data_IF_196694427204
#
_entry.id   IF_196694427204
#
_cell.length_a   1.000
_cell.length_b   1.000
_cell.length_c   1.000
_cell.angle_alpha   90.00
_cell.angle_beta   90.00
_cell.angle_gamma   90.00
#
_symmetry.space_group_name_H-M   'P 1'
#
loop_
_entity.id
_entity.type
_entity.pdbx_description
1 polymer ?
#
# COMPACT_ATOMS: atom_id res chain seq x y z
N UNK A 1 -36.70 -36.65 -35.34
CA UNK A 1 -36.64 -37.12 -34.47
C UNK A 1 -35.49 -36.58 -33.91
N UNK A 2 -35.52 -35.49 -32.53
CA UNK A 2 -34.71 -34.72 -32.38
C UNK A 2 -34.55 -33.87 -31.07
N UNK A 3 -33.86 -34.73 -30.53
CA UNK A 3 -33.47 -34.56 -29.01
C UNK A 3 -32.42 -34.04 -28.45
N UNK A 4 -32.96 -32.46 -28.20
CA UNK A 4 -31.90 -31.09 -27.52
C UNK A 4 -31.92 -32.00 -25.99
N UNK A 5 -30.52 -32.02 -25.93
CA UNK A 5 -29.81 -32.63 -24.35
C UNK A 5 -29.83 -31.02 -23.54
N UNK A 6 -30.69 -30.70 -23.12
CA UNK A 6 -30.46 -29.72 -21.46
C UNK A 6 -29.59 -30.10 -20.93
N UNK A 7 -28.47 -29.61 -20.60
CA UNK A 7 -27.63 -29.10 -19.98
C UNK A 7 -28.06 -28.41 -18.42
N UNK A 8 -28.86 -29.08 -17.88
CA UNK A 8 -28.65 -28.35 -16.49
C UNK A 8 -27.58 -28.56 -16.04
N UNK A 9 -27.49 -26.78 -15.24
CA UNK A 9 -26.51 -26.24 -14.27
C UNK A 9 -27.07 -26.75 -13.39
N UNK A 10 -25.90 -27.40 -12.30
CA UNK A 10 -26.59 -27.73 -10.86
C UNK A 10 -26.06 -26.08 -9.86
N UNK A 11 -26.78 -25.66 -9.10
CA UNK A 11 -26.25 -25.03 -8.78
C UNK A 11 -25.08 -24.88 -7.50
N UNK A 12 -24.61 -23.90 -7.98
CA UNK A 12 -23.52 -23.97 -6.98
C UNK A 12 -23.33 -23.89 -5.65
N UNK A 13 -22.93 -25.06 -5.00
CA UNK A 13 -23.16 -25.30 -3.32
C UNK A 13 -22.32 -24.82 -2.78
N UNK A 14 -23.41 -23.80 -2.50
CA UNK A 14 -22.95 -22.30 -0.96
C UNK A 14 -21.92 -23.36 0.33
N UNK A 15 -20.85 -23.37 0.29
CA UNK A 15 -20.26 -23.61 1.50
C UNK A 15 -20.83 -22.66 2.75
N UNK A 16 -21.31 -23.39 3.66
CA UNK A 16 -21.45 -22.30 5.10
C UNK A 16 -20.42 -21.51 5.43
N UNK A 17 -20.66 -20.16 5.93
CA UNK A 17 -20.35 -19.29 6.48
C UNK A 17 -19.73 -20.04 7.65
N UNK A 18 -17.77 -20.64 7.32
CA UNK A 18 -17.60 -20.88 8.65
C UNK A 18 -17.27 -20.38 9.37
N UNK A 19 -17.29 -20.18 10.43
CA UNK A 19 -16.71 -19.54 11.68
C UNK A 19 -15.63 -19.90 11.89
N UNK A 20 -14.43 -18.69 12.58
CA UNK A 20 -13.06 -18.84 12.71
C UNK A 20 -13.59 -19.63 14.06
N UNK A 21 -12.60 -21.26 13.78
CA UNK A 21 -12.63 -21.71 14.76
C UNK A 21 -11.09 -21.10 15.79
N UNK A 22 -11.34 -20.44 16.50
CA UNK A 22 -10.30 -19.64 17.13
C UNK A 22 -9.28 -20.68 18.31
N UNK A 23 -9.75 -22.02 18.52
CA UNK A 23 -9.47 -22.85 20.16
C UNK A 23 -8.57 -23.40 19.06
N UNK A 24 -8.49 -23.13 17.44
CA UNK A 24 -7.29 -24.16 16.86
C UNK A 24 -6.10 -23.99 16.96
N UNK A 25 -6.12 -22.52 16.93
CA UNK A 25 -4.48 -21.52 16.68
C UNK A 25 -3.77 -20.98 17.95
N UNK A 26 -2.58 -21.68 17.70
CA UNK A 26 -1.27 -21.70 19.00
C UNK A 26 -1.10 -19.60 19.10
N UNK A 27 -0.35 -19.19 19.87
CA UNK A 27 -0.29 -17.65 19.99
C UNK A 27 0.56 -17.48 19.06
N UNK A 28 0.15 -16.52 18.12
CA UNK A 28 1.02 -15.97 17.43
C UNK A 28 0.19 -15.30 16.25
N UNK A 29 0.80 -15.37 14.78
CA UNK A 29 0.36 -14.43 13.53
C UNK A 29 0.14 -16.18 12.75
N UNK A 30 -1.29 -15.79 12.05
CA UNK A 30 -1.85 -17.21 10.96
C UNK A 30 -2.51 -16.80 10.01
N UNK A 31 -2.81 -17.65 8.87
CA UNK A 31 -2.99 -17.22 7.35
C UNK A 31 -4.39 -18.48 7.13
N UNK A 32 -5.42 -17.46 6.69
CA UNK A 32 -6.26 -18.58 6.61
C UNK A 32 -7.38 -17.97 5.00
N UNK A 33 -8.25 -19.05 4.89
CA UNK A 33 -9.47 -18.53 4.06
C UNK A 33 -10.16 -17.22 4.77
N UNK A 34 -10.64 -15.95 4.01
CA UNK A 34 -11.61 -15.60 4.98
C UNK A 34 -13.17 -16.40 5.01
N UNK A 35 -13.66 -16.74 5.64
CA UNK A 35 -14.96 -16.75 5.59
C UNK A 35 -15.99 -16.16 4.84
N UNK A 36 -15.78 -15.01 4.64
CA UNK A 36 -16.62 -14.55 3.65
C UNK A 36 -15.97 -14.38 2.26
N UNK A 37 -15.04 -14.36 1.77
CA UNK A 37 -14.91 -14.05 0.30
C UNK A 37 -13.19 -15.20 -0.03
N UNK A 38 -13.50 -16.00 0.77
CA UNK A 38 -12.65 -17.23 0.75
C UNK A 38 -12.76 -18.24 -0.65
N UNK A 39 -11.65 -18.42 -1.79
CA UNK A 39 -12.01 -18.80 -2.84
C UNK A 39 -11.24 -20.35 -2.64
N UNK A 40 -11.57 -21.08 -2.15
CA UNK A 40 -11.33 -22.52 -1.52
C UNK A 40 -9.99 -23.00 -0.86
N UNK A 41 -9.14 -23.60 -0.68
CA UNK A 41 -8.42 -23.98 0.91
C UNK A 41 -6.92 -23.15 0.46
N UNK A 42 -6.58 -23.30 -0.78
CA UNK A 42 -4.94 -22.20 -0.65
C UNK A 42 -5.30 -20.79 -0.33
N UNK A 43 -6.44 -20.38 -0.65
CA UNK A 43 -6.99 -18.67 -0.26
C UNK A 43 -6.61 -18.06 1.30
N UNK A 44 -5.19 -17.55 1.16
CA UNK A 44 -4.46 -17.09 2.52
C UNK A 44 -4.54 -15.72 2.93
N UNK A 45 -6.54 -15.26 2.08
CA UNK A 45 -6.18 -13.80 2.50
C UNK A 45 -6.42 -13.54 3.97
N UNK A 46 -6.90 -14.12 4.66
CA UNK A 46 -7.10 -13.65 6.27
C UNK A 46 -6.24 -13.67 6.89
N UNK A 47 -5.66 -12.53 7.84
CA UNK A 47 -4.29 -12.50 8.70
C UNK A 47 -5.76 -13.12 9.96
N UNK A 48 -5.00 -13.66 10.84
CA UNK A 48 -5.37 -14.01 12.13
C UNK A 48 -4.39 -13.84 13.43
N UNK A 49 -4.58 -13.11 14.22
CA UNK A 49 -3.34 -13.16 15.55
C UNK A 49 -4.09 -13.17 16.60
N UNK A 50 -3.67 -14.13 17.39
CA UNK A 50 -3.76 -14.80 18.93
C UNK A 50 -2.97 -14.12 19.93
N UNK A 51 -3.36 -13.82 20.81
CA UNK A 51 -2.77 -13.08 22.31
C UNK A 51 -2.64 -13.84 23.24
N UNK A 52 -1.90 -13.73 23.64
CA UNK A 52 -1.40 -14.14 25.58
C UNK A 52 -2.48 -15.26 26.37
N UNK A 53 -4.32 -14.55 25.97
CA UNK A 53 -5.11 -14.72 26.66
C UNK A 53 -5.81 -15.84 25.61
N UNK A 54 -5.63 -16.56 24.50
CA UNK A 54 -6.15 -16.63 23.71
C UNK A 54 -7.63 -15.62 22.76
N UNK A 55 -7.36 -14.49 23.39
CA UNK A 55 -8.04 -13.19 22.64
C UNK A 55 -7.04 -13.50 21.17
N UNK A 56 -7.84 -12.61 20.15
CA UNK A 56 -7.48 -12.44 18.97
C UNK A 56 -8.38 -11.26 17.96
N UNK A 57 -7.55 -11.35 16.79
CA UNK A 57 -8.35 -10.35 16.00
C UNK A 57 -7.57 -11.00 14.64
N UNK A 58 -8.71 -11.22 13.65
CA UNK A 58 -8.80 -11.66 12.45
C UNK A 58 -9.04 -10.50 11.64
N UNK A 59 -8.71 -10.12 10.57
CA UNK A 59 -8.51 -9.21 9.24
C UNK A 59 -8.38 -10.10 8.12
N UNK A 60 -9.08 -9.21 6.93
CA UNK A 60 -8.90 -10.14 5.64
C UNK A 60 -8.56 -8.95 4.86
N UNK A 61 -7.03 -9.10 4.45
CA UNK A 61 -6.84 -8.19 3.53
C UNK A 61 -7.64 -7.79 1.95
N UNK A 62 -8.42 -8.55 1.62
CA UNK A 62 -9.24 -8.75 0.35
C UNK A 62 -10.28 -7.69 0.69
N UNK A 63 -12.04 -8.69 1.23
CA UNK A 63 -12.59 -7.78 1.62
C UNK A 63 -12.86 -7.28 3.23
N UNK A 64 -11.51 -7.26 3.74
CA UNK A 64 -11.59 -6.38 4.80
C UNK A 64 -12.95 -6.80 6.06
N UNK A 65 -13.07 -7.90 5.89
CA UNK A 65 -13.71 -8.80 6.88
C UNK A 65 -12.80 -8.17 8.46
N UNK A 66 -13.80 -8.27 9.21
CA UNK A 66 -12.71 -8.29 10.99
C UNK A 66 -13.40 -8.88 11.67
N UNK A 67 -12.59 -10.00 12.94
CA UNK A 67 -13.53 -10.72 13.30
C UNK A 67 -12.61 -10.81 14.78
N UNK A 68 -13.39 -10.20 16.15
CA UNK A 68 -12.67 -9.95 17.02
C UNK A 68 -12.81 -11.71 18.25
N UNK A 69 -12.20 -11.83 18.82
CA UNK A 69 -12.18 -13.06 19.70
C UNK A 69 -11.93 -12.47 21.43
N UNK A 70 -12.81 -12.38 22.30
CA UNK A 70 -12.15 -12.35 23.43
C UNK A 70 -12.93 -13.34 24.41
N UNK A 71 -12.04 -14.50 24.75
CA UNK A 71 -12.40 -15.24 25.94
C UNK A 71 -12.79 -14.48 27.28
N UNK A 72 -14.11 -15.43 27.89
CA UNK A 72 -14.78 -15.02 29.51
C UNK A 72 -13.34 -14.68 30.39
N UNK A 73 -12.95 -13.82 31.21
CA UNK A 73 -12.51 -13.44 32.10
C UNK A 73 -13.17 -14.63 33.70
N UNK A 74 -12.46 -15.55 34.10
CA UNK A 74 -13.06 -16.41 34.91
C UNK A 74 -13.75 -15.60 36.38
N UNK A 75 -13.60 -14.01 36.17
CA UNK A 75 -13.99 -13.64 37.67
C UNK A 75 -15.45 -13.16 37.30
N UNK A 76 -15.91 -14.02 38.05
CA UNK A 76 -17.74 -13.96 37.86
C UNK A 76 -18.25 -12.86 37.98
N UNK A 77 -18.53 -11.46 37.18
CA UNK A 77 -19.15 -10.69 36.23
C UNK A 77 -19.21 -11.27 35.04
N UNK A 78 -20.69 -11.37 35.00
CA UNK A 78 -21.83 -11.91 33.33
C UNK A 78 -21.05 -10.73 32.61
N UNK A 79 -20.17 -10.96 31.69
CA UNK A 79 -19.63 -11.15 30.12
C UNK A 79 -19.96 -11.86 29.38
N UNK A 80 -21.16 -11.66 28.42
CA UNK A 80 -21.06 -12.99 27.61
C UNK A 80 -19.76 -12.57 26.61
N UNK A 81 -19.53 -13.98 26.60
CA UNK A 81 -18.53 -14.30 25.11
C UNK A 81 -18.91 -13.35 23.55
N UNK A 82 -19.02 -12.03 23.42
CA UNK A 82 -19.51 -10.80 22.52
C UNK A 82 -19.16 -11.03 21.41
N UNK A 83 -19.16 -12.06 20.37
CA UNK A 83 -18.95 -12.15 19.15
C UNK A 83 -19.09 -10.89 18.25
N UNK A 84 -17.95 -9.71 18.22
CA UNK A 84 -18.84 -8.32 18.25
C UNK A 84 -18.10 -8.24 16.41
N UNK A 85 -19.34 -9.11 15.21
CA UNK A 85 -19.13 -8.61 13.91
C UNK A 85 -19.15 -7.05 13.85
N UNK A 86 -17.76 -6.66 13.75
CA UNK A 86 -17.72 -4.90 13.19
C UNK A 86 -18.13 -5.24 11.82
N UNK A 87 -19.18 -4.96 11.26
CA UNK A 87 -19.23 -4.59 9.76
C UNK A 87 -18.25 -3.64 9.23
N UNK A 88 -17.69 -3.12 8.40
CA UNK A 88 -16.70 -2.43 8.27
C UNK A 88 -17.07 -1.08 7.90
N UNK A 89 -16.48 0.06 8.70
CA UNK A 89 -16.77 1.43 8.21
C UNK A 89 -16.72 1.22 6.98
N UNK A 90 -17.46 1.82 6.12
CA UNK A 90 -16.97 2.11 4.66
C UNK A 90 -15.37 2.80 4.63
N UNK A 91 -14.48 2.77 3.53
CA UNK A 91 -13.59 3.47 3.39
C UNK A 91 -13.79 4.35 2.98
N UNK A 92 -12.78 5.81 3.53
CA UNK A 92 -13.20 7.17 3.28
C UNK A 92 -12.02 7.00 1.65
N UNK A 93 -13.23 7.56 0.62
CA UNK A 93 -13.33 7.66 -0.88
C UNK A 93 -11.94 8.92 -1.21
N UNK A 94 -12.15 9.63 0.20
CA UNK A 94 -11.45 11.07 -0.37
C UNK A 94 -10.26 11.20 1.29
N UNK A 95 -9.61 12.05 0.67
CA UNK A 95 -8.71 12.06 2.28
C UNK A 95 -9.74 12.74 3.23
N UNK A 96 -10.09 12.37 4.73
CA UNK A 96 -11.07 12.78 5.49
C UNK A 96 -10.39 14.35 6.03
N UNK A 97 -10.85 15.06 6.50
CA UNK A 97 -10.57 16.49 7.72
C UNK A 97 -9.48 16.23 8.63
N UNK A 98 -9.44 14.91 8.86
CA UNK A 98 -8.01 14.92 10.04
C UNK A 98 -7.31 14.66 8.86
N UNK A 99 -6.96 14.09 7.79
CA UNK A 99 -5.95 13.97 7.06
C UNK A 99 -5.40 15.27 6.24
N UNK A 100 -6.73 16.28 5.92
CA UNK A 100 -5.91 17.64 5.61
C UNK A 100 -5.82 18.13 6.85
N UNK A 101 -5.65 18.12 8.08
CA UNK A 101 -5.36 18.99 8.67
C UNK A 101 -4.22 18.89 9.21
N UNK A 102 -3.69 17.07 9.18
CA UNK A 102 -2.61 16.44 9.32
C UNK A 102 -1.82 16.68 8.74
N UNK A 103 -1.91 17.08 6.98
CA UNK A 103 -1.12 17.62 5.70
C UNK A 103 -0.77 19.23 5.72
N UNK A 104 -1.65 19.98 6.41
CA UNK A 104 -1.31 21.39 6.63
C UNK A 104 -0.33 21.59 7.49
N UNK A 105 -0.32 20.50 8.82
CA UNK A 105 0.92 20.59 9.60
C UNK A 105 2.24 20.50 8.88
N UNK A 106 2.06 19.50 8.02
CA UNK A 106 3.58 19.54 7.02
C UNK A 106 4.24 20.89 7.07
N UNK A 107 5.83 20.44 7.04
CA UNK A 107 6.42 21.20 5.93
C UNK A 107 7.03 20.79 4.79
N UNK A 108 7.74 22.03 4.09
CA UNK A 108 8.69 21.69 3.14
C UNK A 108 9.69 20.76 3.35
N UNK A 109 10.52 20.03 2.39
CA UNK A 109 11.23 19.15 3.00
C UNK A 109 12.40 20.06 3.46
N UNK A 110 12.83 19.77 4.68
CA UNK A 110 13.80 20.35 5.43
C UNK A 110 14.46 19.24 6.38
N UNK A 111 15.70 19.85 7.60
CA UNK A 111 16.39 18.71 8.44
C UNK A 111 16.09 17.64 8.45
N UNK A 112 15.88 17.01 9.10
CA UNK A 112 16.24 15.38 9.24
C UNK A 112 15.10 14.39 8.35
N UNK A 113 14.34 15.34 7.48
CA UNK A 113 13.72 15.09 6.08
C UNK A 113 14.27 14.82 5.21
N UNK A 114 15.23 16.14 4.77
CA UNK A 114 15.97 16.23 3.72
C UNK A 114 17.27 15.55 4.06
N UNK A 115 18.03 15.59 5.23
CA UNK A 115 19.09 14.78 5.58
C UNK A 115 19.00 13.04 5.30
N UNK A 116 17.83 12.97 5.72
CA UNK A 116 17.48 11.20 5.42
C UNK A 116 17.84 11.16 3.73
N UNK A 117 16.60 12.11 2.69
CA UNK A 117 16.89 11.89 1.48
C UNK A 117 17.98 12.27 1.24
N UNK A 118 19.15 12.36 1.35
CA UNK A 118 20.25 12.83 1.20
C UNK A 118 21.69 11.92 1.55
N UNK A 119 21.10 11.22 2.44
CA UNK A 119 21.91 10.10 3.25
C UNK A 119 21.32 9.26 2.35
N UNK A 120 20.60 8.57 1.61
CA UNK A 120 19.99 7.77 0.69
C UNK A 120 20.31 7.97 -0.71
N UNK A 121 21.10 9.34 -0.92
CA UNK A 121 21.57 9.28 -2.23
C UNK A 121 20.40 10.29 -2.96
N UNK A 122 18.90 10.51 -2.80
CA UNK A 122 17.94 10.84 -3.70
C UNK A 122 17.75 11.86 -4.15
N UNK A 123 17.70 12.17 -5.71
CA UNK A 123 17.08 13.05 -5.90
C UNK A 123 16.11 14.02 -5.06
N UNK A 124 16.46 15.33 -5.31
CA UNK A 124 15.05 16.63 -4.00
C UNK A 124 14.54 16.64 -5.00
N UNK A 125 13.05 16.09 -4.79
CA UNK A 125 12.10 16.96 -5.86
C UNK A 125 11.39 18.02 -5.54
N UNK A 126 10.80 18.88 -6.26
CA UNK A 126 10.44 20.30 -6.39
C UNK A 126 9.67 20.20 -5.36
N UNK A 127 9.40 21.72 -5.02
CA UNK A 127 9.45 22.34 -3.44
C UNK A 127 7.07 22.06 -2.95
N UNK A 128 6.57 21.55 -4.56
CA UNK A 128 5.67 22.19 -4.99
C UNK A 128 5.09 20.62 -5.64
N UNK A 129 5.80 19.94 -4.92
CA UNK A 129 5.37 18.08 -5.09
C UNK A 129 4.62 17.81 -4.01
N UNK A 130 4.23 16.08 -3.62
CA UNK A 130 3.58 15.92 -3.06
C UNK A 130 3.93 15.19 -2.18
N UNK A 131 5.44 15.37 -1.60
CA UNK A 131 6.06 15.03 -0.80
C UNK A 131 6.77 15.93 0.15
N UNK A 132 6.40 15.85 1.78
CA UNK A 132 6.35 16.84 2.70
C UNK A 132 6.96 16.45 4.16
N UNK A 133 7.36 17.48 5.32
CA UNK A 133 8.32 16.49 6.42
C UNK A 133 7.79 16.94 7.32
N UNK A 134 7.07 16.26 8.64
CA UNK A 134 6.45 16.38 9.36
C UNK A 134 7.94 16.32 10.78
N UNK A 135 8.07 17.27 12.08
CA UNK A 135 9.32 16.53 12.80
C UNK A 135 9.23 15.95 13.77
N UNK A 136 7.80 15.36 14.18
CA UNK A 136 7.53 14.79 15.56
C UNK A 136 6.03 14.11 15.56
N UNK A 137 5.56 13.33 14.52
CA UNK A 137 4.50 12.83 13.80
C UNK A 137 4.72 11.48 14.76
N UNK A 138 2.93 11.44 15.37
CA UNK A 138 2.76 10.21 16.13
C UNK A 138 2.44 9.35 15.57
N UNK A 139 3.01 7.83 15.47
CA UNK A 139 2.96 6.27 15.19
C UNK A 139 1.98 5.68 15.94
N UNK A 140 1.38 5.06 15.72
CA UNK A 140 0.04 4.43 16.25
C UNK A 140 0.89 3.56 17.36
N UNK A 141 1.90 3.10 17.47
CA UNK A 141 2.16 2.57 18.32
C UNK A 141 2.92 3.31 19.55
N UNK A 142 2.86 4.71 19.83
CA UNK A 142 3.09 5.76 20.68
C UNK A 142 4.36 6.24 20.78
N UNK A 143 5.25 6.02 19.26
CA UNK A 143 6.01 6.41 18.68
C UNK A 143 6.14 7.58 18.26
N UNK A 144 6.95 9.09 18.54
CA UNK A 144 6.86 10.39 18.11
C UNK A 144 8.30 10.87 17.32
N UNK A 145 7.87 10.98 16.53
CA UNK A 145 9.19 11.25 15.62
C UNK A 145 9.11 11.98 14.15
N UNK A 146 10.49 12.32 13.80
CA UNK A 146 10.22 12.89 12.62
C UNK A 146 10.08 11.91 11.19
N UNK A 147 9.49 12.13 10.24
CA UNK A 147 8.74 11.57 9.32
C UNK A 147 8.27 12.35 7.76
N UNK A 148 8.65 11.87 6.71
CA UNK A 148 7.86 11.78 5.78
C UNK A 148 6.91 11.69 5.44
N UNK A 149 6.01 12.66 5.25
CA UNK A 149 4.57 12.80 5.01
C UNK A 149 4.10 13.10 3.04
N UNK A 150 3.84 12.11 2.39
CA UNK A 150 3.56 12.27 0.73
C UNK A 150 2.14 11.75 1.03
N UNK A 151 1.13 12.91 0.10
CA UNK A 151 -0.15 13.31 -0.06
C UNK A 151 -0.27 12.27 -1.39
N UNK A 152 -1.42 11.35 -1.35
CA UNK A 152 -1.44 10.40 -2.37
C UNK A 152 -2.75 10.83 -2.82
N UNK A 153 -2.76 10.97 -4.18
CA UNK A 153 -3.59 11.38 -4.97
C UNK A 153 -4.43 10.46 -5.69
N UNK A 154 -5.71 10.73 -6.41
CA UNK A 154 -6.35 9.65 -7.45
C UNK A 154 -5.43 10.06 -8.77
N UNK A 155 -4.88 8.68 -9.55
CA UNK A 155 -4.26 8.92 -10.60
C UNK A 155 -5.34 9.87 -11.52
N UNK A 156 -6.86 9.61 -11.64
CA UNK A 156 -7.08 10.68 -12.88
C UNK A 156 -7.62 11.82 -12.56
N UNK A 157 -8.57 11.80 -11.09
CA UNK A 157 -9.11 12.81 -10.74
C UNK A 157 -8.22 13.98 -10.49
N UNK A 158 -7.00 13.56 -9.59
CA UNK A 158 -6.65 14.16 -8.47
C UNK A 158 -6.79 14.62 -7.10
N UNK A 159 -7.37 13.59 -7.23
CA UNK A 159 -8.25 14.30 -5.89
C UNK A 159 -7.61 13.38 -4.49
N UNK A 160 -7.55 14.27 -3.37
CA UNK A 160 -6.02 13.61 -2.28
C UNK A 160 -7.59 12.32 -1.36
N UNK A 161 -7.00 11.31 -1.95
CA UNK A 161 -7.34 9.94 -1.27
C UNK A 161 -6.66 9.93 0.31
N UNK A 162 -5.43 10.11 0.71
CA UNK A 162 -5.15 9.41 1.62
C UNK A 162 -3.61 9.75 1.83
N UNK A 163 -3.06 9.35 2.94
CA UNK A 163 -1.25 10.01 3.59
C UNK A 163 -0.71 8.87 3.38
N UNK A 164 0.45 8.62 3.05
CA UNK A 164 1.51 7.99 3.20
C UNK A 164 3.01 8.28 4.19
N UNK A 165 3.00 7.52 5.21
CA UNK A 165 3.72 8.04 6.62
C UNK A 165 5.18 7.13 6.00
N UNK A 166 6.33 7.92 6.74
CA UNK A 166 7.57 6.81 6.74
C UNK A 166 8.06 7.80 7.94
N UNK A 167 8.27 7.13 8.99
CA UNK A 167 8.86 7.94 9.69
C UNK A 167 10.35 7.46 9.79
N UNK A 168 11.56 8.13 10.27
CA UNK A 168 12.63 8.30 9.78
C UNK A 168 13.72 8.54 10.72
N UNK A 169 15.12 8.53 10.47
CA UNK A 169 16.33 9.09 11.04
C UNK A 169 17.13 9.98 10.21
N UNK A 170 17.62 11.10 10.25
CA UNK A 170 18.74 11.63 9.75
C UNK A 170 19.91 11.02 8.97
N UNK A 171 20.10 9.72 9.37
CA UNK A 171 21.21 8.74 9.15
C UNK A 171 21.03 8.04 7.54
N UNK A 172 19.58 8.05 7.21
CA UNK A 172 18.81 7.70 6.18
C UNK A 172 18.58 6.36 6.12
N UNK A 173 18.57 5.81 7.55
CA UNK A 173 17.44 4.83 7.85
C UNK A 173 16.34 5.25 8.00
N UNK A 174 15.38 4.17 8.60
CA UNK A 174 13.95 4.03 9.14
C UNK A 174 14.12 4.27 10.20
N UNK A 175 13.49 4.77 11.27
CA UNK A 175 12.80 4.75 12.73
C UNK A 175 12.61 3.49 13.04
N UNK A 176 13.18 3.32 13.90
CA UNK A 176 13.04 1.76 14.62
C UNK A 176 12.03 1.19 15.50
N UNK A 177 10.80 1.35 14.21
CA UNK A 177 9.24 1.34 14.35
C UNK A 177 8.49 0.31 13.85
N UNK A 178 7.69 -0.64 14.38
CA UNK A 178 6.82 -1.68 13.29
C UNK A 178 4.96 -1.48 13.46
N UNK A 179 4.85 -1.42 11.86
CA UNK A 179 5.47 -0.96 10.65
C UNK A 179 6.17 0.29 11.02
N UNK A 180 7.62 0.72 9.76
CA UNK A 180 8.06 1.73 10.29
C UNK A 180 7.12 3.50 8.98
N UNK A 181 6.74 2.35 8.40
CA UNK A 181 5.97 3.30 7.01
C UNK A 181 4.32 2.36 6.99
N UNK A 182 3.56 3.80 7.39
CA UNK A 182 1.70 3.53 7.48
C UNK A 182 1.09 4.41 6.02
N UNK A 183 0.11 3.92 5.77
CA UNK A 183 -0.88 5.06 5.45
C UNK A 183 -1.65 5.41 6.26
N UNK A 184 -2.63 6.87 5.83
CA UNK A 184 -3.45 7.13 6.66
C UNK A 184 -4.62 5.78 7.03
N UNK A 185 -4.83 5.49 8.25
CA UNK A 185 -6.15 4.35 8.38
C UNK A 185 -7.39 4.62 8.06
N UNK A 186 -8.38 3.55 7.55
CA UNK A 186 -9.53 4.13 7.19
C UNK A 186 -9.74 4.77 5.89
N UNK A 187 -8.51 4.79 4.92
CA UNK A 187 -8.39 5.28 3.35
C UNK A 187 -8.62 4.50 1.91
N UNK A 188 -9.69 4.37 0.99
CA UNK A 188 -8.47 3.74 0.05
C UNK A 188 -7.55 4.41 -0.29
N UNK A 189 -6.49 3.08 -1.20
CA UNK A 189 -5.15 3.25 -1.65
C UNK A 189 -5.21 3.14 -3.18
N UNK A 190 -6.34 2.38 -3.77
CA UNK A 190 -6.34 1.69 -5.04
C UNK A 190 -6.48 3.01 -6.01
N UNK A 191 -5.49 3.06 -7.10
CA UNK A 191 -6.01 4.19 -7.94
C UNK A 191 -4.96 5.16 -7.26
N UNK A 192 -4.28 5.25 -6.38
CA UNK A 192 -3.42 6.11 -5.57
C UNK A 192 -2.08 6.34 -6.52
N UNK A 193 -1.47 7.93 -6.48
CA UNK A 193 -0.27 8.20 -6.72
C UNK A 193 0.24 9.02 -5.58
N UNK A 194 2.05 9.40 -5.35
CA UNK A 194 2.35 10.16 -4.92
C UNK A 194 2.60 11.07 -6.56
N UNK A 195 2.27 12.46 -6.50
CA UNK A 195 3.11 13.21 -7.57
C UNK A 195 4.47 14.02 -6.61
N UNK A 196 5.66 13.14 -7.12
CA UNK A 196 6.87 14.01 -6.48
C UNK A 196 7.33 14.94 -7.25
N UNK A 197 7.25 15.15 -8.69
CA UNK A 197 7.02 16.38 -9.39
C UNK A 197 5.40 16.58 -9.65
N UNK A 198 4.90 17.67 -9.74
CA UNK A 198 3.44 18.38 -9.86
C UNK A 198 3.49 18.10 -11.84
N UNK A 199 1.93 17.89 -11.77
CA UNK A 199 1.67 17.59 -13.26
C UNK A 199 1.94 18.52 -14.14
N UNK A 200 2.42 19.75 -13.93
CA UNK A 200 2.82 21.02 -14.40
C UNK A 200 4.46 20.56 -15.26
N UNK A 201 5.41 19.21 -14.56
CA UNK A 201 6.33 19.11 -14.97
C UNK A 201 6.40 17.72 -16.01
N UNK A 202 4.94 17.01 -16.02
CA UNK A 202 5.21 16.07 -16.87
C UNK A 202 4.31 16.48 -18.16
N UNK A 203 5.02 16.37 -19.25
CA UNK A 203 5.12 16.70 -20.68
C UNK A 203 5.25 15.56 -21.16
N UNK A 204 5.55 14.88 -22.44
CA UNK A 204 5.53 13.59 -23.08
C UNK A 204 6.03 12.35 -22.22
N UNK A 205 6.81 12.69 -21.06
CA UNK A 205 7.41 11.50 -20.95
C UNK A 205 6.85 11.75 -18.75
N UNK A 206 6.71 10.36 -18.26
CA UNK A 206 6.80 10.21 -16.99
C UNK A 206 7.55 8.93 -16.48
N UNK A 207 8.14 8.56 -15.19
CA UNK A 207 8.82 7.83 -14.97
C UNK A 207 7.99 7.66 -13.91
N UNK A 208 8.11 5.99 -12.95
CA UNK A 208 6.90 5.51 -12.31
C UNK A 208 7.94 4.53 -11.36
N UNK A 209 7.63 4.58 -9.80
CA UNK A 209 8.64 3.19 -9.52
C UNK A 209 7.30 2.82 -8.35
N UNK A 210 6.85 2.00 -7.70
CA UNK A 210 6.17 1.62 -6.45
C UNK A 210 6.66 2.44 -5.12
N UNK A 211 8.02 2.84 -4.59
CA UNK A 211 8.48 3.51 -3.22
C UNK A 211 8.85 4.78 -4.06
N UNK A 212 8.60 5.58 -3.06
CA UNK A 212 9.32 7.11 -2.63
C UNK A 212 10.94 7.07 -3.17
N UNK A 213 11.46 6.35 -2.22
CA UNK A 213 12.63 6.07 -2.69
C UNK A 213 13.19 6.09 -3.60
N UNK A 214 12.95 4.43 -3.97
CA UNK A 214 13.21 3.80 -5.64
C UNK A 214 12.77 4.87 -6.58
N UNK A 215 11.56 5.87 -6.45
CA UNK A 215 11.46 6.65 -7.77
C UNK A 215 12.48 8.08 -7.20
N UNK A 216 12.89 8.61 -6.55
CA UNK A 216 14.11 9.62 -6.61
C UNK A 216 15.08 9.20 -6.90
N UNK A 217 15.43 8.01 -6.70
CA UNK A 217 17.16 7.31 -7.12
C UNK A 217 16.80 6.91 -8.84
N UNK A 218 15.82 6.54 -9.17
CA UNK A 218 15.25 6.20 -10.40
C UNK A 218 15.49 8.09 -11.23
N UNK A 219 15.23 8.95 -10.22
CA UNK A 219 15.46 9.99 -10.34
C UNK A 219 16.86 11.37 -11.20
N UNK A 220 17.37 10.38 -10.68
CA UNK A 220 19.09 10.73 -11.20
C UNK A 220 18.88 10.46 -12.73
N UNK A 221 18.39 9.36 -13.53
CA UNK A 221 18.43 9.00 -14.99
C UNK A 221 17.25 9.35 -15.58
N UNK A 222 16.11 9.75 -14.88
CA UNK A 222 14.98 10.14 -15.86
C UNK A 222 14.16 11.07 -15.08
N UNK A 223 13.67 12.40 -15.14
CA UNK A 223 12.40 13.05 -14.74
C UNK A 223 11.66 13.41 -15.47
N UNK A 224 10.03 13.54 -15.31
CA UNK A 224 9.71 13.68 -13.97
C UNK A 224 9.57 12.68 -13.31
N UNK A 225 8.92 11.99 -12.16
CA UNK A 225 8.85 10.69 -11.40
C UNK A 225 7.55 11.01 -10.66
N UNK A 226 6.55 9.84 -10.28
CA UNK A 226 5.80 9.52 -9.69
C UNK A 226 6.30 8.48 -9.00
N UNK A 227 5.78 8.01 -7.43
CA UNK A 227 5.59 6.78 -6.69
C UNK A 227 4.30 6.46 -6.77
N UNK A 228 4.03 4.74 -6.91
CA UNK A 228 2.79 4.44 -6.84
C UNK A 228 1.99 3.58 -5.73
N UNK A 229 3.35 3.93 -5.05
CA UNK A 229 2.56 3.13 -3.31
C UNK A 229 3.02 2.37 -3.12
N UNK A 230 2.28 1.02 -4.09
CA UNK A 230 2.54 0.05 -4.00
C UNK A 230 2.16 -0.85 -5.76
N UNK A 231 3.04 -2.07 -5.52
CA UNK A 231 2.69 -3.25 -6.72
C UNK A 231 1.55 -3.28 -7.64
N UNK A 232 0.46 -2.97 -6.61
CA UNK A 232 -0.84 -3.12 -7.25
C UNK A 232 -1.60 -1.95 -8.11
N UNK A 233 -0.96 -0.91 -7.45
CA UNK A 233 -1.45 0.08 -7.66
C UNK A 233 -0.43 0.32 -9.27
N UNK A 234 1.17 0.05 -9.44
CA UNK A 234 2.06 0.00 -10.27
C UNK A 234 0.65 -0.90 -11.46
N UNK A 235 0.43 -1.74 -10.99
CA UNK A 235 0.25 -2.87 -11.73
C UNK A 235 -1.16 -2.15 -12.67
N UNK A 236 -1.89 -1.39 -12.01
CA UNK A 236 -3.49 -0.97 -12.79
C UNK A 236 -3.06 0.62 -12.71
N UNK A 237 -1.90 1.01 -12.94
CA UNK A 237 -1.76 2.19 -13.31
C UNK A 237 -2.00 2.30 -14.81
N UNK A 238 -2.92 3.65 -15.15
CA UNK A 238 -3.37 3.49 -16.66
C UNK A 238 -2.55 4.23 -17.27
N UNK A 239 -2.95 4.42 -18.58
CA UNK A 239 -1.92 5.21 -19.73
C UNK A 239 -3.29 6.59 -19.50
N UNK A 240 -2.53 7.60 -19.36
CA UNK A 240 -2.58 9.15 -19.16
C UNK A 240 -2.39 9.59 -20.38
N UNK A 241 -3.58 10.54 -20.77
CA UNK A 241 -3.67 11.85 -21.81
C UNK A 241 -2.41 12.63 -21.96
N UNK A 242 -1.78 12.73 -23.29
CA UNK A 242 -0.98 13.61 -23.32
C UNK A 242 0.27 13.07 -23.21
N UNK A 243 0.71 11.89 -22.37
CA UNK A 243 1.60 11.25 -21.90
C UNK A 243 2.11 10.17 -23.29
N UNK A 244 3.65 10.24 -23.85
CA UNK A 244 3.59 9.62 -24.69
C UNK A 244 4.40 8.31 -24.64
N UNK A 245 5.62 8.39 -22.90
CA UNK A 245 6.66 7.77 -22.92
C UNK A 245 6.33 7.23 -21.32
N UNK A 246 6.53 5.88 -20.85
CA UNK A 246 6.39 5.46 -19.74
C UNK A 246 7.87 4.97 -19.24
N UNK A 247 8.70 5.25 -18.05
CA UNK A 247 9.74 4.28 -17.71
C UNK A 247 9.53 3.90 -16.72
N UNK A 248 9.06 3.00 -16.28
CA UNK A 248 8.62 1.95 -14.82
C UNK A 248 10.03 1.30 -14.24
N UNK A 249 10.28 1.86 -13.35
CA UNK A 249 11.76 1.48 -12.29
C UNK A 249 10.71 0.27 -11.30
N UNK A 250 11.36 -1.32 -11.91
CA UNK A 250 10.75 -2.38 -10.55
C UNK A 250 11.53 -2.58 -9.72
N UNK A 251 11.06 -3.23 -8.62
CA UNK A 251 12.14 -3.82 -7.61
C UNK A 251 12.23 -5.03 -8.24
N UNK A 252 13.51 -5.65 -8.04
CA UNK A 252 13.89 -7.31 -8.65
C UNK A 252 13.19 -8.29 -7.85
N UNK A 253 11.79 -8.29 -7.71
CA UNK A 253 11.03 -9.37 -7.26
C UNK A 253 10.33 -9.70 -7.88
N UNK A 254 9.64 -10.97 -7.66
CA UNK A 254 8.80 -11.43 -8.68
C UNK A 254 7.12 -10.62 -8.58
N UNK A 255 7.20 -10.00 -7.49
CA UNK A 255 5.50 -9.41 -7.34
C UNK A 255 5.62 -7.96 -8.29
N UNK A 256 7.17 -7.28 -7.95
CA UNK A 256 7.25 -6.00 -8.78
C UNK A 256 7.59 -6.48 -10.39
N UNK A 257 8.09 -7.19 -10.77
CA UNK A 257 8.38 -7.68 -11.81
C UNK A 257 7.34 -8.23 -12.51
N UNK A 258 5.75 -8.86 -12.09
CA UNK A 258 5.27 -9.06 -12.78
C UNK A 258 4.03 -7.69 -12.42
N UNK A 259 4.22 -6.72 -11.27
CA UNK A 259 3.18 -5.56 -11.65
C UNK A 259 3.58 -4.59 -13.33
N UNK A 260 4.88 -4.52 -13.01
CA UNK A 260 5.93 -3.35 -14.16
C UNK A 260 5.61 -3.77 -15.67
N UNK A 261 5.75 -5.40 -15.91
CA UNK A 261 5.08 -6.18 -16.90
C UNK A 261 3.56 -5.77 -17.64
N UNK A 262 2.90 -6.09 -15.92
CA UNK A 262 0.91 -5.77 -16.30
C UNK A 262 1.37 -4.17 -17.03
N UNK A 263 1.75 -3.58 -16.08
CA UNK A 263 1.44 -2.04 -16.27
C UNK A 263 1.91 -1.44 -18.09
N UNK A 264 3.75 -2.15 -18.20
CA UNK A 264 3.52 -2.04 -19.79
C UNK A 264 2.68 -2.53 -20.62
N UNK A 265 2.46 -3.52 -20.50
CA UNK A 265 1.06 -4.23 -21.39
C UNK A 265 0.23 -3.14 -21.22
N UNK A 266 -0.23 -2.29 -20.65
CA UNK A 266 -1.54 -1.65 -20.37
C UNK A 266 -1.30 -0.39 -21.13
N UNK A 267 0.11 -0.36 -21.13
CA UNK A 267 0.20 1.22 -21.66
C UNK A 267 1.17 0.88 -23.11
N UNK A 268 1.38 0.13 -23.75
CA UNK A 268 1.65 -0.50 -24.79
C UNK A 268 0.77 -0.50 -26.12
N UNK A 269 -0.22 -1.02 -25.11
CA UNK A 269 -2.00 -1.39 -26.12
C UNK A 269 -2.57 -0.16 -26.33
N UNK A 270 -2.05 0.70 -25.80
CA UNK A 270 -2.72 2.49 -26.57
C UNK A 270 -1.79 2.78 -27.13
N UNK A 271 -0.62 2.67 -28.08
CA UNK A 271 0.07 3.05 -28.50
C UNK A 271 1.72 4.49 -27.79
N UNK A 272 1.35 3.80 -26.41
CA UNK A 272 2.31 4.20 -25.97
C UNK A 272 3.88 3.44 -25.67
N UNK A 273 4.80 4.23 -25.39
CA UNK A 273 6.46 3.96 -25.75
C UNK A 273 6.65 3.34 -23.85
N UNK A 274 6.80 2.20 -23.61
CA UNK A 274 7.57 1.74 -22.42
C UNK A 274 8.97 1.55 -22.03
N UNK A 275 9.58 1.60 -21.23
CA UNK A 275 10.60 1.07 -20.80
C UNK A 275 10.76 0.42 -19.65
N UNK A 276 10.64 -0.73 -19.02
CA UNK A 276 11.10 -1.23 -17.46
C UNK A 276 12.15 -0.81 -17.38
N UNK A 277 12.79 -0.63 -16.24
CA UNK A 277 14.30 -0.83 -15.57
C UNK A 277 14.47 -1.69 -13.99
N UNK A 278 15.14 -2.44 -14.42
CA UNK A 278 15.51 -3.48 -13.28
C UNK A 278 16.65 -3.61 -12.64
N UNK A 279 16.96 -3.45 -11.26
CA UNK A 279 18.15 -3.24 -10.91
C UNK A 279 18.65 -5.21 -11.08
N UNK A 280 20.17 -5.11 -11.18
CA UNK A 280 20.83 -6.16 -11.45
C UNK A 280 20.87 -7.50 -10.77
N UNK A 281 20.84 -7.16 -9.36
CA UNK A 281 20.18 -7.76 -8.59
C UNK A 281 19.49 -7.62 -7.93
N UNK A 282 18.68 -8.89 -6.31
CA UNK A 282 17.75 -8.65 -6.23
C UNK A 282 17.64 -7.39 -5.17
N UNK A 283 16.99 -6.53 -5.51
CA UNK A 283 17.11 -5.29 -4.58
C UNK A 283 16.52 -4.29 -5.27
N UNK A 284 16.03 -3.30 -4.31
CA UNK A 284 15.85 -2.40 -5.14
C UNK A 284 16.49 -0.77 -6.14
N UNK A 285 15.72 -0.60 -6.38
CA UNK A 285 16.68 0.90 -7.65
C UNK A 285 17.50 1.69 -6.13
N UNK A 286 16.87 1.65 -5.29
CA UNK A 286 17.87 2.64 -3.91
C UNK A 286 18.90 2.06 -3.23
N UNK A 287 18.71 0.87 -3.00
CA UNK A 287 19.94 -0.16 -2.79
C UNK A 287 21.31 0.27 -3.95
N UNK A 288 21.44 0.23 -5.43
CA UNK A 288 21.84 0.61 -6.03
C UNK A 288 22.60 1.47 -5.96
N UNK A 289 21.82 2.67 -5.86
CA UNK A 289 22.07 3.89 -6.10
C UNK A 289 23.16 4.01 -4.45
N UNK A 290 22.73 3.44 -3.30
CA UNK A 290 23.63 3.37 -2.28
C UNK A 290 24.69 2.33 -1.99
N UNK A 291 24.94 2.04 -3.29
CA UNK A 291 26.52 0.92 -3.47
C UNK A 291 27.67 2.18 -3.13
N UNK A 292 28.71 1.60 -2.62
CA UNK A 292 29.93 2.57 -2.57
C UNK A 292 30.40 2.54 -4.43
N UNK A 293 31.43 3.25 -4.90
CA UNK A 293 31.46 3.63 -6.45
C UNK A 293 32.89 3.10 -5.86
#
# INVERSE_FOLDING_TARGET
MSDFISIEREPANSSPNMAIDWSRFAFGNHRLGCPHCGRGKDDKTLGLTIKGNQAGVAHCFRCNYVETFRPALQDGSNFTAGMKHIQTSRKFQTLSEYGQQLFNQTKTLQGVGLDYLKARKCVIPPRDGDLRYHPALKHPSGYVGPALVALVTDTVTNEPITLHRTWIKSTGSKADVDPPRLLLSGHRKAGGVIRLWPDANVTLGLGVCEGIETSLSLAHAFTPMWSLVDAGNLASFPALPGIEALLIGADNDEAGARAARQCATCWTKTGKFVRIVIPPRQCDLNDVAMEPK
#
